data_IF_187980385764
#
_entry.id   IF_187980385764
#
_cell.length_a   1.000
_cell.length_b   1.000
_cell.length_c   1.000
_cell.angle_alpha   90.00
_cell.angle_beta   90.00
_cell.angle_gamma   90.00
#
_symmetry.space_group_name_H-M   'P 1'
#
loop_
_entity.id
_entity.type
_entity.pdbx_description
1 polymer ?
#
# COMPACT_ATOMS: atom_id res chain seq x y z
N UNK A 1 1.36 -30.71 5.61
CA UNK A 1 2.25 -29.52 5.93
C UNK A 1 2.21 -28.89 4.85
N UNK A 2 1.79 -27.29 5.11
CA UNK A 2 1.86 -26.34 4.53
C UNK A 2 3.72 -26.07 4.17
N UNK A 3 3.63 -26.75 2.75
CA UNK A 3 5.55 -25.85 2.44
C UNK A 3 5.67 -25.31 2.81
N UNK A 4 7.05 -24.66 3.75
CA UNK A 4 7.27 -22.82 4.09
C UNK A 4 6.72 -22.17 3.01
N UNK A 5 5.73 -21.22 2.46
CA UNK A 5 5.34 -20.57 1.35
C UNK A 5 6.76 -19.26 1.87
N UNK A 6 7.44 -19.21 0.32
CA UNK A 6 8.52 -18.25 0.78
C UNK A 6 7.88 -16.51 1.55
N UNK A 7 8.68 -16.39 2.36
CA UNK A 7 7.84 -15.32 3.42
C UNK A 7 8.83 -13.91 2.44
N UNK A 8 7.77 -13.14 1.49
CA UNK A 8 8.14 -11.70 1.17
C UNK A 8 7.61 -10.87 2.03
N UNK A 9 8.51 -9.63 2.72
CA UNK A 9 8.05 -8.96 3.03
C UNK A 9 8.35 -7.56 2.59
N UNK A 10 7.27 -6.92 2.23
CA UNK A 10 7.12 -4.95 1.92
C UNK A 10 7.38 -4.00 2.32
N UNK A 11 8.19 -3.39 2.40
CA UNK A 11 8.25 -2.04 3.59
C UNK A 11 7.97 -1.50 2.53
N UNK A 12 6.86 -0.50 2.74
CA UNK A 12 6.70 0.84 2.23
C UNK A 12 5.03 0.05 1.78
N UNK A 13 4.36 0.99 1.93
CA UNK A 13 2.65 1.13 1.51
C UNK A 13 2.60 2.33 0.46
N UNK A 14 3.52 2.66 -0.39
CA UNK A 14 3.65 3.47 -1.74
C UNK A 14 3.04 3.08 -2.69
N UNK A 15 3.24 3.36 -3.83
CA UNK A 15 2.60 2.96 -5.25
C UNK A 15 3.54 1.74 -5.56
N UNK A 16 4.99 1.48 -5.20
CA UNK A 16 5.63 0.10 -5.59
C UNK A 16 4.99 -1.15 -4.44
N UNK A 17 5.08 -0.73 -3.68
CA UNK A 17 4.58 -1.85 -2.04
C UNK A 17 3.30 -2.43 -2.54
N UNK A 18 1.98 -1.42 -3.04
CA UNK A 18 0.62 -1.89 -3.38
C UNK A 18 0.44 -2.38 -4.83
N UNK A 19 1.38 -2.07 -5.59
CA UNK A 19 1.69 -2.68 -6.96
C UNK A 19 2.33 -4.12 -6.59
N UNK A 20 2.93 -4.16 -5.89
CA UNK A 20 4.14 -5.70 -6.17
C UNK A 20 3.08 -6.46 -5.20
N UNK A 21 2.72 -5.93 -3.95
CA UNK A 21 1.62 -6.53 -3.90
C UNK A 21 0.31 -6.92 -4.23
N UNK A 22 -0.15 -6.55 -5.39
CA UNK A 22 -1.21 -7.07 -6.15
C UNK A 22 -0.54 -7.48 -7.20
N UNK A 23 0.14 -7.40 -7.75
CA UNK A 23 1.08 -8.42 -8.58
C UNK A 23 1.27 -9.84 -7.94
N UNK A 24 1.58 -9.77 -7.14
CA UNK A 24 2.04 -11.05 -6.12
C UNK A 24 0.72 -11.78 -5.59
N UNK A 25 -0.62 -11.47 -5.97
CA UNK A 25 -2.05 -11.94 -5.35
C UNK A 25 -2.20 -12.94 -6.27
N UNK A 26 -2.28 -13.95 -5.31
CA UNK A 26 -2.48 -15.61 -5.97
C UNK A 26 -0.84 -16.52 -5.99
N UNK A 27 0.09 -15.57 -5.64
CA UNK A 27 1.57 -16.60 -5.96
C UNK A 27 1.30 -17.58 -4.97
N UNK A 28 2.49 -18.43 -4.82
CA UNK A 28 2.70 -19.42 -3.82
C UNK A 28 3.39 -18.71 -2.64
N UNK A 29 3.43 -17.62 -2.29
CA UNK A 29 4.37 -16.85 -1.21
C UNK A 29 3.23 -16.28 0.02
N UNK A 30 4.19 -16.18 1.12
CA UNK A 30 3.59 -15.19 2.10
C UNK A 30 3.60 -13.96 2.16
N UNK A 31 3.05 -13.30 1.79
CA UNK A 31 3.17 -11.56 2.19
C UNK A 31 2.95 -10.79 3.44
N UNK A 32 3.65 -10.22 3.75
CA UNK A 32 3.63 -9.13 5.30
C UNK A 32 3.88 -8.13 4.60
N UNK A 33 3.23 -6.64 4.70
CA UNK A 33 3.59 -5.17 4.37
C UNK A 33 3.83 -4.67 5.75
N UNK A 34 4.57 -4.02 5.92
CA UNK A 34 4.86 -2.85 7.11
C UNK A 34 5.50 -1.84 6.50
N UNK A 35 4.19 -0.72 6.87
CA UNK A 35 4.45 0.60 6.51
C UNK A 35 4.42 1.67 7.92
N UNK A 36 5.06 3.01 7.83
CA UNK A 36 4.93 3.57 9.12
C UNK A 36 3.82 3.96 9.24
N UNK A 37 3.15 4.25 8.79
CA UNK A 37 1.89 4.72 8.40
C UNK A 37 0.54 4.13 8.21
N UNK A 38 -0.66 3.35 8.15
CA UNK A 38 -1.92 3.11 8.12
C UNK A 38 -2.45 3.35 6.51
N UNK A 39 -2.07 4.37 6.24
CA UNK A 39 -3.09 4.55 4.60
C UNK A 39 -1.97 4.84 3.70
N UNK A 40 -2.12 4.59 2.51
CA UNK A 40 -1.64 5.16 1.11
C UNK A 40 -2.16 6.38 1.16
N UNK A 41 -1.00 6.98 0.91
CA UNK A 41 -1.12 8.42 0.03
C UNK A 41 -0.77 8.55 -1.11
N UNK A 42 -1.76 9.19 -1.87
CA UNK A 42 -1.74 9.81 -3.50
C UNK A 42 -0.62 11.04 -3.65
N UNK A 43 0.29 10.87 -3.40
CA UNK A 43 0.97 12.02 -3.30
C UNK A 43 0.91 12.98 -4.67
N UNK A 44 0.60 12.38 -6.16
CA UNK A 44 0.61 13.28 -6.65
C UNK A 44 -0.68 14.34 -6.83
N UNK A 45 -1.31 14.37 -6.25
CA UNK A 45 -2.36 15.17 -5.65
C UNK A 45 -1.99 16.18 -4.40
N UNK A 46 -1.44 16.14 -3.56
CA UNK A 46 -0.78 17.13 -2.08
C UNK A 46 -1.03 18.30 -2.89
N UNK A 47 -0.71 18.71 -3.88
CA UNK A 47 -0.63 20.15 -4.04
C UNK A 47 -1.80 20.31 -3.74
N UNK A 48 -3.01 19.76 -4.45
CA UNK A 48 -4.21 19.97 -3.87
C UNK A 48 -4.55 20.29 -2.73
N UNK A 49 -4.53 19.22 -2.09
CA UNK A 49 -4.81 19.49 -0.32
C UNK A 49 -4.03 20.49 0.02
N UNK A 50 -3.13 20.79 -0.12
CA UNK A 50 -1.83 22.41 -0.01
C UNK A 50 -2.85 23.54 -0.50
N UNK A 51 -3.23 23.64 -1.35
CA UNK A 51 -4.10 24.56 -2.09
C UNK A 51 -5.94 24.55 -1.72
N UNK A 52 -5.97 23.96 -0.43
CA UNK A 52 -7.59 23.44 -0.24
C UNK A 52 -8.42 23.31 -1.17
N UNK A 53 -8.50 22.99 -2.21
CA UNK A 53 -8.74 22.21 -3.59
C UNK A 53 -9.33 20.65 -3.43
N UNK A 54 -8.51 20.20 -2.72
CA UNK A 54 -9.03 18.68 -2.12
C UNK A 54 -8.87 18.50 -0.46
N UNK A 55 -9.82 17.60 0.07
CA UNK A 55 -9.42 17.36 1.65
C UNK A 55 -8.70 16.21 1.40
N UNK A 56 -7.96 16.10 3.18
CA UNK A 56 -7.13 15.34 3.26
C UNK A 56 -7.74 13.37 2.72
N UNK A 57 -8.96 12.98 3.25
CA UNK A 57 -9.72 11.98 3.05
C UNK A 57 -9.40 11.61 1.21
N UNK A 58 -9.47 12.71 0.10
CA UNK A 58 -9.52 12.10 -0.84
C UNK A 58 -8.40 11.77 -1.44
N UNK A 59 -7.62 11.88 -0.41
CA UNK A 59 -5.70 11.67 -1.09
C UNK A 59 -5.47 10.58 -0.39
N UNK A 60 -5.65 9.73 1.20
CA UNK A 60 -5.07 9.00 1.53
C UNK A 60 -6.15 8.22 2.00
N UNK A 61 -6.36 6.89 1.66
CA UNK A 61 -7.02 5.67 1.93
C UNK A 61 -5.99 4.45 2.79
N UNK A 62 -6.82 3.91 3.84
CA UNK A 62 -6.53 2.99 4.72
C UNK A 62 -6.40 1.71 3.63
N UNK A 63 -4.91 1.29 4.02
CA UNK A 63 -4.09 0.39 2.79
C UNK A 63 -4.54 -0.77 3.04
N UNK A 64 -5.39 -1.29 4.22
CA UNK A 64 -5.86 -2.76 4.70
C UNK A 64 -7.09 -2.66 3.34
N UNK A 65 -7.97 -1.79 3.02
CA UNK A 65 -8.79 -1.63 2.09
C UNK A 65 -8.80 -1.47 0.71
N UNK A 66 -7.44 -1.31 0.12
CA UNK A 66 -6.65 -0.89 -1.40
C UNK A 66 -6.28 -2.79 -1.47
#
# INVERSE_FOLDING_TARGET
MDEAKHHVVVVGAGFGGLELTRALAGAPVRITMIDKRNHHLFQPLLYQVATTSLATSEIAWPIRHL
#
